data_IF_203037554730
#
_entry.id   IF_203037554730
#
_cell.length_a   1.000
_cell.length_b   1.000
_cell.length_c   1.000
_cell.angle_alpha   90.00
_cell.angle_beta   90.00
_cell.angle_gamma   90.00
#
_symmetry.space_group_name_H-M   'P 1'
#
loop_
_entity.id
_entity.type
_entity.pdbx_description
1 polymer ?
#
# COMPACT_ATOMS: atom_id res chain seq x y z
N UNK A 1 17.35 24.82 23.04
CA UNK A 1 17.93 24.46 21.68
C UNK A 1 18.21 23.06 21.36
N UNK A 2 17.37 22.67 20.28
CA UNK A 2 17.25 21.28 20.03
C UNK A 2 17.24 21.20 18.57
N UNK A 3 18.05 20.70 18.23
CA UNK A 3 18.40 20.31 16.37
C UNK A 3 17.05 19.91 15.54
N UNK A 4 16.62 20.19 14.50
CA UNK A 4 15.51 19.93 13.76
C UNK A 4 15.51 18.50 12.99
N UNK A 5 14.92 17.46 12.87
CA UNK A 5 14.89 16.48 12.64
C UNK A 5 15.24 16.53 10.60
N UNK A 6 16.26 15.66 10.29
CA UNK A 6 16.38 15.57 9.00
C UNK A 6 15.18 14.86 8.46
N UNK A 7 15.04 14.99 7.06
CA UNK A 7 13.80 14.85 6.33
C UNK A 7 14.23 13.73 5.61
N UNK A 8 14.24 12.63 5.72
CA UNK A 8 14.52 11.33 5.09
C UNK A 8 13.50 11.25 4.06
N UNK A 9 14.20 11.64 2.89
CA UNK A 9 13.51 10.98 1.44
C UNK A 9 13.54 9.62 1.33
N UNK A 10 12.64 9.28 0.59
CA UNK A 10 13.16 7.70 0.27
C UNK A 10 13.58 7.11 -0.78
N UNK A 11 14.98 5.81 -0.51
CA UNK A 11 16.17 6.17 -1.55
C UNK A 11 16.38 5.52 -3.06
N UNK A 12 16.39 6.30 -4.05
CA UNK A 12 15.60 6.19 -5.27
C UNK A 12 16.00 4.40 -5.95
N UNK A 13 16.98 3.84 -4.88
CA UNK A 13 17.22 2.32 -5.21
C UNK A 13 16.15 1.53 -5.12
N UNK A 14 14.92 1.38 -4.16
CA UNK A 14 14.20 1.07 -3.68
C UNK A 14 13.25 0.81 -5.10
N UNK A 15 12.86 1.56 -5.78
CA UNK A 15 12.34 2.03 -6.75
C UNK A 15 12.28 1.17 -7.91
N UNK A 16 13.48 0.66 -8.40
CA UNK A 16 14.37 0.50 -9.50
C UNK A 16 13.78 -1.77 -9.16
N UNK A 17 14.09 -1.87 -8.05
CA UNK A 17 13.72 -3.33 -7.74
C UNK A 17 12.35 -3.94 -8.04
N UNK A 18 11.53 -2.76 -7.41
CA UNK A 18 9.83 -3.26 -7.40
C UNK A 18 9.68 -2.97 -8.95
N UNK A 19 9.83 -2.40 -9.63
CA UNK A 19 9.75 -2.53 -11.43
C UNK A 19 10.34 -3.43 -12.36
N UNK A 20 11.00 -4.35 -11.62
CA UNK A 20 11.11 -5.45 -12.47
C UNK A 20 10.48 -6.74 -11.70
N UNK A 21 8.74 -6.40 -10.80
CA UNK A 21 8.62 -7.45 -10.63
C UNK A 21 7.06 -7.13 -11.56
N UNK A 22 6.72 -5.90 -11.62
CA UNK A 22 5.85 -5.68 -12.93
C UNK A 22 6.19 -6.37 -14.45
N UNK A 23 5.55 -7.52 -15.21
CA UNK A 23 5.86 -8.18 -16.63
C UNK A 23 6.04 -6.31 -17.80
N UNK A 24 7.34 -5.71 -17.75
CA UNK A 24 7.32 -5.04 -18.45
C UNK A 24 6.97 -5.18 -19.95
N UNK A 25 6.20 -4.05 -20.58
CA UNK A 25 5.46 -4.19 -21.72
C UNK A 25 6.49 -4.89 -22.27
N UNK A 26 6.22 -5.55 -23.49
CA UNK A 26 6.93 -6.09 -24.70
C UNK A 26 6.66 -5.06 -26.24
N UNK A 27 7.30 -3.75 -26.61
CA UNK A 27 6.77 -2.79 -27.23
C UNK A 27 8.41 -1.75 -27.11
N UNK A 28 8.35 -1.70 -28.76
CA UNK A 28 9.68 -0.66 -28.68
C UNK A 28 9.10 0.75 -28.01
N UNK A 29 9.47 1.06 -26.86
CA UNK A 29 8.85 2.11 -26.27
C UNK A 29 10.19 3.07 -26.21
N UNK A 30 10.12 4.49 -26.79
CA UNK A 30 10.80 5.28 -26.54
C UNK A 30 10.91 5.67 -25.35
N UNK A 31 11.64 6.41 -25.01
CA UNK A 31 12.08 6.37 -23.68
C UNK A 31 10.89 7.67 -22.95
N UNK A 32 10.24 7.17 -21.40
CA UNK A 32 8.70 8.31 -21.52
C UNK A 32 9.75 9.53 -21.29
N UNK A 33 9.31 10.40 -22.03
CA UNK A 33 9.18 12.09 -21.57
C UNK A 33 7.99 12.52 -20.65
N UNK A 34 8.20 13.50 -20.01
CA UNK A 34 7.74 13.79 -18.85
C UNK A 34 6.07 13.93 -18.87
N UNK A 35 5.78 14.62 -20.14
CA UNK A 35 4.62 14.61 -20.93
C UNK A 35 3.96 13.29 -20.94
N UNK A 36 4.49 12.27 -21.30
CA UNK A 36 3.95 10.83 -21.34
C UNK A 36 3.85 10.25 -20.38
N UNK A 37 4.48 10.29 -18.91
CA UNK A 37 3.76 9.63 -18.21
C UNK A 37 3.03 10.48 -17.01
N UNK A 38 2.57 11.97 -17.30
CA UNK A 38 1.68 12.89 -17.05
C UNK A 38 0.42 12.22 -17.84
N UNK A 39 0.31 12.17 -18.78
CA UNK A 39 -0.66 11.75 -19.71
C UNK A 39 -1.25 10.36 -19.30
N UNK A 40 -0.29 9.59 -18.94
CA UNK A 40 -0.39 8.03 -18.03
C UNK A 40 -0.96 7.88 -17.01
N UNK A 41 -0.76 9.20 -16.12
CA UNK A 41 -1.17 9.35 -14.72
C UNK A 41 -2.54 9.29 -14.63
N UNK A 42 -2.91 10.93 -15.68
CA UNK A 42 -4.12 11.13 -16.13
C UNK A 42 -5.20 9.99 -16.27
N UNK A 43 -5.16 8.86 -16.98
CA UNK A 43 -5.94 7.81 -17.38
C UNK A 43 -5.93 6.98 -16.14
N UNK A 44 -4.64 6.72 -15.04
CA UNK A 44 -4.96 5.87 -13.65
C UNK A 44 -5.46 6.57 -12.66
N UNK A 45 -5.60 8.02 -13.01
CA UNK A 45 -6.55 8.25 -11.51
C UNK A 45 -8.29 8.67 -12.19
N UNK A 46 -8.49 8.45 -13.64
CA UNK A 46 -9.95 8.79 -14.34
C UNK A 46 -10.41 7.24 -13.96
N UNK A 47 -9.58 6.27 -14.05
CA UNK A 47 -9.83 4.75 -14.75
C UNK A 47 -10.46 4.37 -12.77
N UNK A 48 -9.13 5.31 -11.82
CA UNK A 48 -9.51 4.64 -10.38
C UNK A 48 -10.84 5.04 -9.62
N UNK A 49 -11.28 6.57 -10.42
CA UNK A 49 -12.75 7.06 -9.59
C UNK A 49 -13.72 6.11 -10.45
N UNK A 50 -13.35 5.59 -11.77
CA UNK A 50 -14.80 4.97 -12.59
C UNK A 50 -14.90 3.79 -12.13
N UNK A 51 -13.69 2.70 -11.78
CA UNK A 51 -13.86 1.15 -11.09
C UNK A 51 -14.19 1.76 -9.02
N UNK A 52 -13.83 2.77 -8.42
CA UNK A 52 -14.10 3.17 -7.22
C UNK A 52 -15.77 3.12 -7.16
N UNK A 53 -16.45 4.38 -8.17
CA UNK A 53 -17.83 4.35 -8.27
C UNK A 53 -18.68 3.11 -9.08
N UNK A 54 -18.25 2.65 -10.35
CA UNK A 54 -18.75 1.02 -10.78
C UNK A 54 -18.41 -0.18 -10.48
N UNK A 55 -17.51 -0.02 -9.98
CA UNK A 55 -16.69 -1.48 -9.84
C UNK A 55 -16.39 -1.68 -11.06
N UNK A 56 -15.08 -2.97 -11.12
CA UNK A 56 -14.54 -3.28 -12.59
C UNK A 56 -14.83 -3.89 -13.60
N UNK A 57 -16.03 -4.47 -13.21
CA UNK A 57 -16.74 -5.43 -13.86
C UNK A 57 -17.78 -3.90 -15.05
N UNK A 58 -18.03 -3.27 -14.43
CA UNK A 58 -19.03 -2.27 -15.14
C UNK A 58 -18.52 -0.96 -15.77
N UNK A 59 -16.99 -1.27 -15.77
CA UNK A 59 -16.12 0.01 -15.87
C UNK A 59 -15.35 -0.66 -17.59
N UNK A 60 -15.18 0.62 -18.68
CA UNK A 60 -15.01 0.02 -19.74
C UNK A 60 -13.90 0.64 -20.26
N UNK A 61 -12.89 0.64 -21.27
CA UNK A 61 -12.02 1.31 -21.90
C UNK A 61 -12.55 2.89 -22.25
N UNK A 62 -13.77 2.40 -22.96
CA UNK A 62 -15.06 3.56 -23.51
C UNK A 62 -15.15 4.85 -22.66
N UNK A 63 -15.49 4.56 -21.03
CA UNK A 63 -16.05 5.06 -20.24
C UNK A 63 -14.98 6.10 -20.13
N UNK A 64 -13.53 4.83 -19.62
CA UNK A 64 -11.93 6.08 -19.25
C UNK A 64 -12.14 6.85 -20.11
N UNK A 65 -12.18 6.89 -21.57
CA UNK A 65 -11.41 7.68 -23.00
C UNK A 65 -12.52 8.78 -22.68
N UNK A 66 -13.90 8.54 -22.71
CA UNK A 66 -15.28 9.32 -22.65
C UNK A 66 -14.79 10.32 -21.66
N UNK A 67 -14.21 10.02 -20.12
CA UNK A 67 -14.35 10.94 -19.11
C UNK A 67 -13.01 11.73 -19.15
N UNK A 68 -12.31 11.45 -20.21
CA UNK A 68 -10.79 12.33 -20.34
C UNK A 68 -11.41 13.29 -21.76
N UNK A 69 -12.48 13.30 -22.04
CA UNK A 69 -12.68 13.79 -23.64
C UNK A 69 -11.72 13.22 -24.31
N UNK A 70 -11.15 12.18 -24.51
CA UNK A 70 -9.79 11.64 -25.62
C UNK A 70 -10.39 10.38 -26.61
N UNK A 71 -9.97 9.74 -26.93
CA UNK A 71 -10.50 8.52 -28.11
C UNK A 71 -9.63 7.38 -27.30
N UNK A 72 -10.58 6.61 -27.27
CA UNK A 72 -9.95 4.78 -27.12
C UNK A 72 -9.35 4.51 -27.95
N UNK A 73 -8.32 4.80 -29.34
CA UNK A 73 -7.30 4.29 -29.33
C UNK A 73 -6.00 4.84 -28.67
N UNK A 74 -6.48 6.39 -27.78
CA UNK A 74 -5.80 7.17 -26.84
C UNK A 74 -5.47 6.27 -25.78
N UNK A 75 -6.08 5.72 -25.18
CA UNK A 75 -5.98 5.18 -23.78
C UNK A 75 -5.20 3.92 -24.39
N UNK A 76 -5.72 3.11 -25.40
CA UNK A 76 -4.64 1.70 -25.70
C UNK A 76 -3.18 2.13 -26.54
N UNK A 77 -3.23 3.05 -26.25
CA UNK A 77 -1.87 3.54 -26.88
C UNK A 77 -0.85 3.66 -25.27
N UNK A 78 -1.54 3.59 -24.02
CA UNK A 78 -0.91 4.00 -22.52
C UNK A 78 -0.91 2.37 -22.37
N UNK A 79 -2.02 1.62 -22.67
CA UNK A 79 -2.41 0.31 -21.42
C UNK A 79 -3.12 -0.76 -22.68
N UNK A 80 -2.13 -2.04 -22.61
CA UNK A 80 -2.68 -2.79 -22.89
C UNK A 80 -4.47 -3.26 -22.93
N UNK A 81 -4.97 -3.15 -21.83
CA UNK A 81 -6.30 -3.59 -20.99
C UNK A 81 -6.86 -3.07 -20.50
N UNK A 82 -8.30 -2.85 -19.67
CA UNK A 82 -8.59 -2.30 -18.65
C UNK A 82 -8.00 -3.06 -17.24
N UNK A 83 -7.50 -4.25 -17.79
CA UNK A 83 -6.98 -5.13 -16.32
C UNK A 83 -5.58 -4.89 -16.31
N UNK A 84 -4.71 -4.46 -17.20
CA UNK A 84 -3.68 -3.78 -16.84
C UNK A 84 -3.86 -2.17 -15.85
N UNK A 85 -4.68 -1.58 -16.33
CA UNK A 85 -4.81 -0.05 -15.68
C UNK A 85 -5.11 -0.55 -14.52
N UNK A 86 -6.25 -1.75 -13.78
CA UNK A 86 -6.72 -1.82 -12.06
C UNK A 86 -5.90 -2.75 -11.57
N UNK A 87 -4.83 -3.45 -12.14
CA UNK A 87 -3.87 -4.46 -11.87
C UNK A 87 -2.38 -3.44 -11.57
N UNK A 88 -1.67 -1.90 -11.70
CA UNK A 88 -1.23 -0.92 -11.53
C UNK A 88 -1.75 -0.68 -10.63
N UNK A 89 -2.94 -0.06 -10.15
CA UNK A 89 -3.76 0.55 -9.37
C UNK A 89 -3.16 0.10 -8.10
N UNK A 90 -3.83 -1.16 -8.21
CA UNK A 90 -3.75 -2.42 -6.92
C UNK A 90 -2.43 -2.41 -6.75
N UNK A 91 -1.87 -2.05 -7.67
CA UNK A 91 -0.24 -2.91 -7.43
C UNK A 91 1.28 -1.91 -6.14
N UNK A 92 0.77 -1.10 -6.73
CA UNK A 92 1.39 0.02 -6.21
C UNK A 92 1.48 0.39 -4.82
N UNK A 93 0.07 0.15 -3.89
CA UNK A 93 -0.23 0.01 -2.56
C UNK A 93 0.18 -1.12 -2.25
N UNK A 94 -0.05 -2.48 -2.36
CA UNK A 94 0.38 -3.51 -2.29
C UNK A 94 1.75 -3.63 -1.82
N UNK A 95 2.47 -2.89 -2.65
CA UNK A 95 4.01 -3.03 -2.41
C UNK A 95 4.64 -1.88 -1.42
N UNK A 96 4.34 -1.12 -1.25
CA UNK A 96 4.55 -0.05 -0.17
C UNK A 96 3.84 -0.59 1.56
N UNK A 97 2.76 -0.57 0.89
CA UNK A 97 2.33 -1.65 2.60
C UNK A 97 3.43 -2.98 2.80
N UNK A 98 4.18 -3.87 1.80
CA UNK A 98 4.39 -5.55 2.42
C UNK A 98 6.08 -5.10 2.22
N UNK A 99 6.20 -3.73 1.90
CA UNK A 99 7.87 -3.60 1.80
C UNK A 99 8.29 -3.01 3.06
N UNK A 100 7.07 -2.62 4.17
CA UNK A 100 7.83 -1.73 4.80
C UNK A 100 8.07 -2.10 6.40
N UNK A 101 8.32 -3.49 6.06
CA UNK A 101 9.74 -4.64 7.20
C UNK A 101 10.99 -4.68 6.12
N UNK A 102 10.96 -4.19 4.80
CA UNK A 102 12.20 -4.61 4.13
C UNK A 102 13.42 -3.24 4.74
N UNK A 103 13.53 -3.11 6.25
CA UNK A 103 14.37 -2.60 6.54
C UNK A 103 15.81 -2.92 6.24
N UNK A 104 16.92 -1.86 6.45
CA UNK A 104 18.21 -2.17 6.34
C UNK A 104 19.22 -2.89 7.76
N UNK A 105 19.83 -3.80 7.07
CA UNK A 105 20.15 -5.02 8.24
C UNK A 105 20.75 -4.54 9.13
N UNK A 106 21.35 -3.01 9.11
CA UNK A 106 21.88 -2.44 10.23
C UNK A 106 20.95 -1.06 10.84
N UNK A 107 19.48 -1.72 10.91
CA UNK A 107 18.50 -0.29 11.33
C UNK A 107 18.38 -0.47 12.89
N UNK A 108 19.15 0.53 13.62
CA UNK A 108 18.90 0.55 14.71
C UNK A 108 18.39 0.67 16.03
N UNK A 109 16.61 0.72 15.22
CA UNK A 109 15.92 1.08 15.84
C UNK A 109 15.29 -0.45 16.91
N UNK A 110 14.77 -0.44 17.96
CA UNK A 110 14.66 -1.68 18.56
C UNK A 110 13.50 -2.33 17.74
N UNK A 111 12.87 -3.83 18.30
CA UNK A 111 12.13 -4.44 17.18
C UNK A 111 10.48 -4.28 17.45
N UNK A 112 10.11 -3.50 18.31
CA UNK A 112 8.85 -2.75 18.96
C UNK A 112 8.43 -1.38 18.15
N UNK A 113 9.50 -0.69 18.15
CA UNK A 113 9.65 0.57 16.62
C UNK A 113 9.80 0.30 15.80
N UNK A 114 10.45 -0.49 14.77
CA UNK A 114 10.10 -1.25 13.86
C UNK A 114 8.74 -1.74 13.52
N UNK A 115 7.88 -3.02 14.43
CA UNK A 115 6.44 -3.05 14.03
C UNK A 115 5.56 -1.80 13.89
N UNK A 116 5.58 -1.19 15.41
CA UNK A 116 4.92 0.54 15.25
C UNK A 116 4.58 1.13 14.04
N UNK A 117 6.27 0.99 13.82
CA UNK A 117 6.28 1.84 12.19
C UNK A 117 5.89 0.78 10.83
N UNK A 118 5.80 -0.13 11.16
CA UNK A 118 5.54 -0.91 9.76
C UNK A 118 3.67 -1.14 9.80
N UNK A 119 3.49 -0.87 11.09
CA UNK A 119 1.32 -0.66 11.35
C UNK A 119 1.23 0.68 10.84
N UNK A 120 1.88 1.35 11.28
CA UNK A 120 1.51 3.09 10.78
C UNK A 120 1.77 3.24 9.32
N UNK A 121 2.49 3.01 8.35
CA UNK A 121 3.06 2.63 7.57
C UNK A 121 1.65 1.47 6.67
N UNK A 122 1.20 0.65 6.91
CA UNK A 122 0.21 0.28 6.28
C UNK A 122 -1.25 1.09 6.26
N UNK A 123 -1.56 1.93 7.46
CA UNK A 123 -2.46 2.25 7.98
C UNK A 123 -2.70 3.75 6.56
N UNK A 124 -1.22 4.80 7.21
CA UNK A 124 -0.83 5.55 6.12
C UNK A 124 -0.86 5.23 4.62
N UNK A 125 -0.42 4.43 4.01
CA UNK A 125 -0.95 3.88 2.39
C UNK A 125 -2.17 4.02 2.86
N UNK A 126 -3.12 2.81 2.77
CA UNK A 126 -4.31 2.75 3.06
C UNK A 126 -5.32 4.01 2.56
N UNK A 127 -4.77 4.97 3.62
CA UNK A 127 -5.38 6.42 3.22
C UNK A 127 -5.00 7.13 2.03
N UNK A 128 -3.47 6.91 1.88
CA UNK A 128 -3.14 7.85 0.85
C UNK A 128 -3.56 7.24 -0.27
N UNK A 129 -3.60 5.64 -0.94
CA UNK A 129 -4.25 5.19 -1.72
C UNK A 129 -5.55 4.56 -1.83
N UNK A 130 -6.32 5.55 -0.84
CA UNK A 130 -8.00 5.33 -1.43
C UNK A 130 -8.50 5.95 -2.56
N UNK A 131 -9.35 4.73 -3.50
CA UNK A 131 -9.64 3.30 -2.73
C UNK A 131 -8.74 2.37 -3.48
N UNK A 132 -7.83 2.73 -4.10
CA UNK A 132 -7.35 1.56 -4.58
C UNK A 132 -6.40 0.43 -4.16
N UNK A 133 -5.89 0.97 -2.53
CA UNK A 133 -5.59 0.37 -1.37
C UNK A 133 -6.28 -1.14 -1.59
N UNK A 134 -7.96 -1.08 -1.83
CA UNK A 134 -8.64 -1.84 -1.69
C UNK A 134 -9.43 -2.73 -2.74
N UNK A 135 -8.87 -2.39 -3.79
CA UNK A 135 -9.23 -2.83 -5.13
C UNK A 135 -8.64 -4.63 -5.39
N UNK A 136 -7.95 -4.97 -4.31
CA UNK A 136 -7.48 -6.51 -4.72
C UNK A 136 -8.47 -6.90 -3.84
N UNK A 137 -8.63 -6.52 -2.67
CA UNK A 137 -9.68 -7.37 -1.94
C UNK A 137 -11.14 -7.07 -2.38
N UNK A 138 -12.13 -5.88 -3.10
CA UNK A 138 -13.20 -5.77 -3.54
C UNK A 138 -13.17 -6.53 -4.45
N UNK A 139 -12.37 -7.05 -5.48
CA UNK A 139 -12.54 -7.48 -6.74
C UNK A 139 -11.30 -8.26 -7.11
N UNK A 140 -10.85 -9.17 -6.34
CA UNK A 140 -9.67 -10.13 -7.14
C UNK A 140 -9.81 -10.82 -7.55
N UNK A 141 -11.28 -11.15 -8.56
CA UNK A 141 -11.09 -11.67 -10.16
C UNK A 141 -10.86 -10.88 -11.17
N UNK A 142 -10.12 -9.28 -10.59
CA UNK A 142 -9.63 -8.54 -11.91
C UNK A 142 -8.32 -8.81 -11.71
N UNK A 143 -7.71 -9.67 -10.79
CA UNK A 143 -6.10 -9.85 -10.59
C UNK A 143 -5.40 -10.96 -11.22
N UNK A 144 -4.72 -11.05 -12.11
CA UNK A 144 -4.61 -11.78 -12.97
C UNK A 144 -3.46 -12.95 -11.76
N UNK A 145 -3.18 -14.24 -12.48
CA UNK A 145 -2.50 -14.82 -11.72
C UNK A 145 -1.38 -15.00 -11.36
N UNK A 146 -0.70 -14.26 -12.32
CA UNK A 146 0.82 -13.80 -12.20
C UNK A 146 1.15 -12.68 -10.90
N UNK A 147 0.22 -11.72 -10.77
CA UNK A 147 0.05 -10.62 -10.07
C UNK A 147 -0.14 -11.23 -8.97
N UNK A 148 -1.20 -12.30 -8.78
CA UNK A 148 -1.51 -12.45 -7.28
C UNK A 148 -0.36 -13.33 -6.88
N UNK A 149 0.08 -14.16 -7.57
CA UNK A 149 1.29 -15.27 -6.67
C UNK A 149 2.46 -13.86 -6.51
N UNK A 150 2.73 -12.95 -6.96
CA UNK A 150 3.70 -11.86 -6.59
C UNK A 150 3.10 -11.28 -5.09
N UNK A 151 1.58 -10.80 -5.07
CA UNK A 151 1.31 -10.33 -4.32
C UNK A 151 1.18 -11.29 -3.00
N UNK A 152 0.78 -12.47 -2.89
CA UNK A 152 1.03 -13.44 -1.55
C UNK A 152 2.10 -13.95 -1.24
N UNK A 153 3.62 -13.87 -2.21
CA UNK A 153 4.81 -13.78 -2.36
C UNK A 153 5.19 -12.67 -1.09
N UNK A 154 5.04 -11.27 -1.22
CA UNK A 154 4.89 -10.29 -0.90
C UNK A 154 4.02 -9.86 0.67
N UNK A 155 2.96 -10.27 0.79
CA UNK A 155 2.68 -10.65 1.89
C UNK A 155 2.81 -11.58 2.81
N UNK A 156 3.32 -12.76 2.60
CA UNK A 156 3.97 -13.98 3.18
C UNK A 156 5.38 -13.51 4.00
N UNK A 157 6.06 -12.57 3.12
CA UNK A 157 7.40 -12.46 3.52
C UNK A 157 7.21 -11.09 4.59
N UNK A 158 6.46 -10.45 4.21
CA UNK A 158 5.91 -9.07 5.47
C UNK A 158 5.30 -9.73 6.79
N UNK A 159 4.27 -10.94 6.54
CA UNK A 159 3.87 -11.62 8.26
C UNK A 159 5.00 -12.17 8.51
N UNK A 160 5.75 -12.59 7.96
CA UNK A 160 7.20 -13.89 8.67
C UNK A 160 8.01 -12.95 9.40
N UNK A 161 8.19 -11.49 8.45
CA UNK A 161 8.95 -10.54 9.24
C UNK A 161 8.45 -10.25 10.44
N UNK A 162 7.04 -10.13 10.36
CA UNK A 162 6.16 -8.83 11.22
C UNK A 162 6.16 -10.11 12.56
N UNK A 163 6.13 -11.25 12.30
CA UNK A 163 6.15 -12.57 13.68
C UNK A 163 7.44 -12.37 14.26
N UNK A 164 8.48 -12.47 13.35
CA UNK A 164 9.73 -12.41 14.44
C UNK A 164 10.03 -11.05 14.94
N UNK A 165 9.74 -10.00 14.10
CA UNK A 165 9.88 -8.63 15.12
C UNK A 165 8.86 -8.77 16.12
N UNK A 166 7.58 -9.27 16.15
CA UNK A 166 6.72 -8.92 17.33
C UNK A 166 7.41 -10.15 18.36
N UNK A 167 8.13 -11.18 18.22
CA UNK A 167 8.44 -12.11 19.28
C UNK A 167 10.27 -11.71 19.93
N UNK A 168 10.67 -10.72 18.87
CA UNK A 168 11.96 -10.28 19.54
C UNK A 168 11.43 -8.77 20.71
N UNK A 169 10.57 -8.20 19.97
CA UNK A 169 10.04 -6.80 21.07
C UNK A 169 8.79 -7.57 22.36
N UNK A 170 8.38 -9.00 22.45
CA UNK A 170 7.93 -9.67 23.47
C UNK A 170 8.53 -10.04 24.28
N UNK A 171 9.98 -10.64 23.67
CA UNK A 171 11.00 -11.18 24.70
C UNK A 171 11.83 -9.73 25.78
N UNK A 172 11.48 -8.66 24.87
CA UNK A 172 12.23 -7.96 25.52
C UNK A 172 11.30 -7.02 26.37
N UNK A 173 10.09 -7.24 26.35
CA UNK A 173 9.22 -6.99 27.41
C UNK A 173 8.68 -5.86 27.02
N UNK A 174 8.65 -5.29 25.48
CA UNK A 174 8.07 -3.84 25.23
C UNK A 174 6.65 -4.45 24.54
N UNK A 175 5.88 -5.57 24.69
CA UNK A 175 5.00 -6.29 24.02
C UNK A 175 4.38 -7.02 24.86
N UNK A 176 3.28 -7.36 25.40
CA UNK A 176 2.31 -8.50 25.58
C UNK A 176 1.03 -8.61 24.87
N UNK A 177 1.02 -9.84 24.38
CA UNK A 177 0.12 -11.05 24.13
C UNK A 177 0.21 -12.30 23.70
N UNK A 178 -0.77 -13.16 23.65
CA UNK A 178 -0.55 -14.64 24.36
C UNK A 178 -0.05 -15.16 22.42
N UNK A 179 -0.66 -14.78 21.49
CA UNK A 179 -0.43 -15.72 20.04
C UNK A 179 0.12 -14.79 19.04
N UNK A 180 1.36 -14.93 18.57
CA UNK A 180 2.30 -13.93 17.32
C UNK A 180 1.43 -14.15 16.25
N UNK A 181 0.42 -15.17 15.66
CA UNK A 181 0.25 -15.14 14.65
C UNK A 181 -1.24 -14.39 14.53
N UNK A 182 -1.93 -14.97 15.74
CA UNK A 182 -3.11 -14.08 15.46
C UNK A 182 -2.99 -12.64 16.03
N UNK A 183 -2.03 -11.91 16.21
CA UNK A 183 -1.76 -11.05 17.04
C UNK A 183 -1.13 -10.07 15.96
N UNK A 184 -0.62 -10.43 15.28
CA UNK A 184 -0.07 -9.72 13.90
C UNK A 184 -1.00 -9.34 12.76
N UNK A 185 -2.10 -10.73 12.80
CA UNK A 185 -3.17 -10.70 11.36
C UNK A 185 -4.23 -9.85 11.99
N UNK A 186 -4.29 -9.34 13.78
CA UNK A 186 -5.26 -8.86 13.83
C UNK A 186 -4.94 -7.35 13.58
N UNK A 187 -3.81 -6.94 14.12
CA UNK A 187 -3.01 -5.88 14.27
C UNK A 187 -3.11 -4.87 12.60
N UNK A 188 -2.69 -5.79 11.85
CA UNK A 188 -2.63 -5.41 10.21
C UNK A 188 -4.17 -5.32 9.88
N UNK A 189 -4.96 -5.92 9.86
CA UNK A 189 -6.44 -5.90 9.83
C UNK A 189 -7.36 -4.86 10.23
N UNK A 190 -6.63 -3.81 10.90
CA UNK A 190 -7.19 -2.74 11.04
C UNK A 190 -7.09 -1.55 10.20
N UNK A 191 -5.83 -1.73 9.18
CA UNK A 191 -5.91 -1.04 7.94
C UNK A 191 -6.58 -1.62 7.13
N UNK A 192 -6.46 -3.06 6.71
CA UNK A 192 -7.26 -4.11 5.67
C UNK A 192 -8.82 -3.56 5.44
N UNK A 193 -9.27 -3.59 7.19
CA UNK A 193 -11.13 -3.60 6.86
C UNK A 193 -11.47 -1.85 6.89
N UNK A 194 -10.37 -0.73 6.56
CA UNK A 194 -10.96 0.48 6.33
C UNK A 194 -11.55 0.16 4.26
N UNK A 195 -11.86 -0.23 3.79
CA UNK A 195 -12.53 -0.07 2.79
C UNK A 195 -14.14 -0.23 2.92
N UNK A 196 -14.38 -0.78 4.02
CA UNK A 196 -15.93 -0.77 4.14
C UNK A 196 -16.27 0.33 5.24
N UNK A 197 -15.81 1.67 5.55
CA UNK A 197 -15.93 2.48 6.36
C UNK A 197 -15.49 4.11 5.99
N UNK A 198 -14.19 3.78 5.56
CA UNK A 198 -13.52 5.28 5.56
C UNK A 198 -13.83 6.11 4.36
N UNK A 199 -13.87 7.26 5.04
CA UNK A 199 -14.37 8.17 3.65
C UNK A 199 -13.00 9.31 3.72
N UNK A 200 -12.10 10.00 2.63
CA UNK A 200 -11.54 10.79 2.82
C UNK A 200 -12.31 11.91 3.43
N UNK A 201 -13.24 12.43 2.82
CA UNK A 201 -14.39 13.40 3.26
C UNK A 201 -14.98 13.65 4.71
N UNK A 202 -14.68 12.67 5.56
CA UNK A 202 -15.33 11.82 6.64
C UNK A 202 -15.33 13.38 7.88
N UNK A 203 -15.36 12.85 9.06
CA UNK A 203 -15.07 13.97 10.40
C UNK A 203 -13.73 13.99 10.73
N UNK A 204 -13.24 13.24 10.55
CA UNK A 204 -11.43 13.26 10.82
C UNK A 204 -10.66 13.22 9.64
N UNK A 205 -9.40 14.31 9.76
CA UNK A 205 -8.75 14.45 8.85
C UNK A 205 -8.03 13.06 8.42
N UNK A 206 -7.27 12.81 7.18
CA UNK A 206 -6.45 11.68 7.17
C UNK A 206 -5.28 11.67 8.42
N UNK A 207 -4.82 12.23 8.27
CA UNK A 207 -3.35 12.22 9.84
C UNK A 207 -4.23 12.05 11.17
N UNK A 208 -5.69 12.12 11.82
CA UNK A 208 -6.16 12.32 12.66
C UNK A 208 -6.65 10.66 12.52
N UNK A 209 -7.34 9.48 11.20
CA UNK A 209 -7.09 8.51 11.13
C UNK A 209 -6.18 7.84 11.74
N UNK A 210 -4.87 8.35 10.61
CA UNK A 210 -3.56 7.21 10.77
C UNK A 210 -3.62 7.40 12.08
N UNK A 211 -3.37 8.52 13.04
CA UNK A 211 -3.14 8.48 14.60
C UNK A 211 -3.91 7.77 15.33
N UNK A 212 -5.31 7.88 15.06
CA UNK A 212 -6.30 7.01 16.19
C UNK A 212 -6.32 5.46 15.38
N UNK A 213 -6.21 4.98 14.37
CA UNK A 213 -5.72 3.74 14.01
C UNK A 213 -4.80 3.06 14.42
N UNK A 214 -3.34 4.16 14.60
CA UNK A 214 -2.48 3.61 14.95
C UNK A 214 -2.23 3.25 16.57
N UNK A 215 -2.78 4.25 17.27
CA UNK A 215 -2.91 4.26 18.39
C UNK A 215 -4.01 2.47 18.96
N UNK A 216 -4.94 2.56 18.33
CA UNK A 216 -5.74 1.18 18.09
C UNK A 216 -4.70 -0.42 18.64
N UNK A 217 -3.89 0.08 17.03
CA UNK A 217 -3.35 -1.34 16.45
C UNK A 217 -2.16 -1.55 17.61
N UNK A 218 -1.31 -0.68 18.31
CA UNK A 218 -0.39 -0.57 18.95
C UNK A 218 -1.36 -1.20 20.13
N UNK A 219 -2.50 -0.70 20.43
CA UNK A 219 -3.14 -1.64 22.00
C UNK A 219 -3.18 -3.08 21.60
N UNK A 220 -3.40 -3.57 20.22
CA UNK A 220 -3.99 -4.83 20.17
C UNK A 220 -2.37 -5.74 20.31
N UNK A 221 -1.27 -5.03 19.87
CA UNK A 221 -0.09 -5.90 19.96
C UNK A 221 0.24 -5.85 21.55
N UNK A 222 -0.62 -5.05 22.44
CA UNK A 222 -0.23 -4.74 23.99
C UNK A 222 1.42 -3.97 24.25
N UNK A 223 1.22 -3.15 23.28
CA UNK A 223 2.67 -1.55 23.37
C UNK A 223 2.97 -1.19 24.96
N UNK A 224 3.54 -1.59 25.36
CA UNK A 224 3.87 -1.14 26.81
C UNK A 224 4.00 0.35 27.24
N UNK A 225 3.16 1.59 27.57
CA UNK A 225 3.99 2.09 27.49
C UNK A 225 5.19 2.65 28.80
N UNK A 226 6.43 3.18 27.92
CA UNK A 226 7.58 3.15 29.16
C UNK A 226 6.87 4.09 30.28
N UNK A 227 7.52 3.49 31.27
CA UNK A 227 6.88 4.43 32.54
C UNK A 227 8.30 5.31 32.70
N UNK A 228 7.87 6.69 32.42
CA UNK A 228 8.56 7.13 32.96
C UNK A 228 9.33 7.10 34.49
N UNK A 229 10.46 6.86 34.67
CA UNK A 229 10.87 7.23 36.22
C UNK A 229 11.78 8.52 36.82
#
# INVERSE_FOLDING_TARGET
MLPMGSKHSPSPMRHARIRAAVPAPRGRQRAPTASSDEKREGILRVAEQLFHERGYADTTIEQIAGALGVTKPYVYYYFRNKQEIFELLSWRPTVECFTALDLPPDDPRPAHEKVSAAIETLIRVCVQYHPAAFFAYREPQAIGPTLRAAQLKLAHHFYDRMCTLLEEARRDGMLDFNDTKITALAACSIAGFMYSWYRPDGRLTSDEVVHELSQLAWRVIGLRKRRRR
#
